data_IF_390128875380
#
_entry.id   IF_390128875380
#
_cell.length_a   1.000
_cell.length_b   1.000
_cell.length_c   1.000
_cell.angle_alpha   90.00
_cell.angle_beta   90.00
_cell.angle_gamma   90.00
#
_symmetry.space_group_name_H-M   'P 1'
#
loop_
_entity.id
_entity.type
_entity.pdbx_description
1 polymer ?
#
# COMPACT_ATOMS: atom_id res chain seq x y z
N UNK A 1 -12.48 -41.04 21.47
CA UNK A 1 -13.38 -40.13 20.74
C UNK A 1 -12.75 -39.02 20.93
N UNK A 2 -11.48 -38.92 19.17
CA UNK A 2 -10.96 -37.69 18.56
C UNK A 2 -12.41 -36.91 18.00
N UNK A 3 -12.33 -35.26 19.06
CA UNK A 3 -13.63 -34.78 18.71
C UNK A 3 -12.83 -33.82 17.11
N UNK A 4 -13.29 -34.74 16.21
CA UNK A 4 -13.12 -33.85 14.85
C UNK A 4 -13.28 -32.55 14.84
N UNK A 5 -12.43 -31.55 15.22
CA UNK A 5 -12.65 -30.21 15.62
C UNK A 5 -13.08 -29.72 13.63
N UNK A 6 -13.96 -29.33 13.31
CA UNK A 6 -14.21 -28.47 12.17
C UNK A 6 -13.57 -27.09 12.55
N UNK A 7 -12.68 -27.47 11.53
CA UNK A 7 -11.49 -26.44 11.40
C UNK A 7 -12.27 -25.41 10.46
N UNK A 8 -12.56 -24.27 11.26
CA UNK A 8 -12.95 -23.17 9.78
C UNK A 8 -12.27 -23.25 8.76
N UNK A 9 -12.59 -23.42 7.30
CA UNK A 9 -11.20 -23.02 5.90
C UNK A 9 -10.99 -21.69 6.50
N UNK A 10 -11.69 -20.74 7.32
CA UNK A 10 -10.89 -19.18 7.64
C UNK A 10 -10.03 -19.24 8.07
N UNK A 11 -9.20 -20.54 9.14
CA UNK A 11 -8.10 -20.31 9.72
C UNK A 11 -7.01 -20.24 8.93
N UNK A 12 -6.59 -20.39 7.36
CA UNK A 12 -5.75 -20.83 6.73
C UNK A 12 -6.12 -19.97 5.69
N UNK A 13 -6.98 -19.00 5.95
CA UNK A 13 -7.24 -17.77 4.82
C UNK A 13 -5.90 -16.42 4.45
N UNK A 14 -5.50 -16.26 3.83
CA UNK A 14 -4.72 -15.38 3.20
C UNK A 14 -5.03 -13.93 2.54
N UNK A 15 -5.66 -12.85 3.00
CA UNK A 15 -5.77 -11.65 2.19
C UNK A 15 -4.80 -11.32 1.75
N UNK A 16 -4.60 -10.68 0.17
CA UNK A 16 -3.89 -10.25 -0.60
C UNK A 16 -4.66 -9.49 -0.70
N UNK A 17 -4.14 -7.68 -1.30
CA UNK A 17 -4.79 -6.49 -2.16
C UNK A 17 -3.52 -5.78 -2.43
N UNK A 18 -3.60 -5.59 -3.63
CA UNK A 18 -2.94 -4.55 -4.51
C UNK A 18 -3.61 -2.99 -4.27
N UNK A 19 -2.80 -1.84 -4.18
CA UNK A 19 -2.79 -0.64 -3.86
C UNK A 19 -1.90 0.49 -4.44
N UNK A 20 -2.45 1.36 -5.12
CA UNK A 20 -1.91 2.43 -5.36
C UNK A 20 -1.77 3.65 -4.70
N UNK A 21 -0.45 4.00 -4.05
CA UNK A 21 -0.31 5.47 -3.33
C UNK A 21 0.33 6.18 -4.51
N UNK A 22 -0.08 7.66 -3.63
CA UNK A 22 0.64 8.66 -4.41
C UNK A 22 1.70 9.07 -3.83
N UNK A 23 3.20 9.17 -4.51
CA UNK A 23 4.45 9.24 -3.96
C UNK A 23 4.22 10.39 -3.48
N UNK A 24 3.42 11.73 -3.47
CA UNK A 24 3.42 12.83 -3.70
C UNK A 24 1.85 13.46 -2.89
N UNK A 25 1.61 14.09 -2.31
CA UNK A 25 0.40 14.64 -1.71
C UNK A 25 -0.54 15.43 -2.91
N UNK A 26 -1.48 15.23 -3.19
CA UNK A 26 -2.14 15.58 -4.81
C UNK A 26 -2.69 17.64 -4.66
N UNK A 27 -2.71 17.40 -3.34
CA UNK A 27 -2.78 18.86 -3.12
C UNK A 27 -1.74 18.80 -1.67
N UNK A 28 -0.42 20.03 -1.69
CA UNK A 28 -0.03 20.49 -1.24
C UNK A 28 0.33 22.51 -0.36
N UNK A 29 -0.61 22.23 0.23
CA UNK A 29 -0.78 24.09 0.84
C UNK A 29 0.74 24.41 1.33
N UNK A 30 1.07 25.85 0.62
CA UNK A 30 2.47 26.14 1.24
C UNK A 30 2.12 26.99 1.34
N UNK A 31 2.80 27.98 2.86
CA UNK A 31 2.42 29.21 2.80
C UNK A 31 3.84 29.94 2.92
N UNK A 32 4.04 30.83 2.86
CA UNK A 32 5.24 31.66 2.44
C UNK A 32 5.15 33.28 2.71
N UNK A 33 6.44 33.74 3.06
CA UNK A 33 6.22 34.54 3.68
C UNK A 33 5.97 35.93 2.86
N UNK A 34 4.88 37.32 3.13
CA UNK A 34 4.64 38.12 2.31
C UNK A 34 5.75 38.90 1.20
N UNK A 35 5.79 38.91 0.19
CA UNK A 35 6.89 39.06 -1.01
C UNK A 35 7.43 37.93 -1.29
N UNK A 36 7.49 36.14 -0.44
CA UNK A 36 8.13 35.12 -1.22
C UNK A 36 7.53 34.93 -2.49
N UNK A 37 7.92 34.23 -3.60
CA UNK A 37 7.86 33.63 -4.84
C UNK A 37 7.78 32.45 -4.29
N UNK A 38 6.59 32.04 -4.12
CA UNK A 38 6.25 30.49 -3.16
C UNK A 38 6.63 29.54 -4.91
N UNK A 39 7.34 28.42 -4.85
CA UNK A 39 7.15 27.44 -5.90
C UNK A 39 6.14 26.61 -5.62
N UNK A 40 4.92 27.21 -6.51
CA UNK A 40 3.96 26.27 -6.33
C UNK A 40 4.17 25.34 -7.38
N UNK A 41 4.27 23.98 -6.93
CA UNK A 41 3.98 22.39 -8.46
C UNK A 41 3.12 22.59 -9.09
N UNK A 42 2.65 23.06 -10.45
CA UNK A 42 2.05 22.99 -11.52
C UNK A 42 2.00 21.38 -11.67
N UNK A 43 0.66 20.45 -11.94
CA UNK A 43 0.69 19.90 -12.54
C UNK A 43 -0.50 19.79 -12.85
N UNK A 44 -0.60 19.54 -14.76
CA UNK A 44 -2.37 19.57 -15.39
C UNK A 44 -3.22 18.73 -14.79
N UNK A 45 -2.49 17.61 -14.43
CA UNK A 45 -3.33 16.11 -13.98
C UNK A 45 -2.77 15.72 -13.15
N UNK A 46 -3.73 15.16 -12.11
CA UNK A 46 -3.28 13.60 -10.84
C UNK A 46 -2.61 12.78 -11.67
N UNK A 47 -2.65 12.49 -12.69
CA UNK A 47 -2.19 11.56 -13.65
C UNK A 47 -0.50 11.44 -13.78
N UNK A 48 -0.08 12.81 -13.92
CA UNK A 48 1.45 13.03 -14.18
C UNK A 48 2.28 12.96 -12.69
N UNK A 49 1.38 12.49 -11.46
CA UNK A 49 1.59 12.31 -10.39
C UNK A 49 2.49 10.39 -10.47
N UNK A 50 3.88 10.72 -9.75
CA UNK A 50 3.94 9.46 -9.83
C UNK A 50 3.21 8.91 -8.57
N UNK A 51 2.83 7.68 -8.71
CA UNK A 51 2.57 6.86 -7.97
C UNK A 51 3.14 5.22 -7.77
N UNK A 52 3.25 4.69 -6.50
CA UNK A 52 3.93 3.32 -6.47
C UNK A 52 3.02 2.05 -6.07
N UNK A 53 2.51 1.49 -6.60
CA UNK A 53 2.03 -0.07 -6.41
C UNK A 53 2.41 -0.68 -5.11
N UNK A 54 1.95 -1.53 -3.98
CA UNK A 54 1.71 -1.91 -3.06
C UNK A 54 1.07 -3.24 -2.98
N UNK A 55 1.78 -4.58 -3.11
CA UNK A 55 1.04 -5.94 -2.70
C UNK A 55 1.22 -5.90 -1.34
N UNK A 56 0.14 -5.86 -0.41
CA UNK A 56 -0.05 -6.46 0.95
C UNK A 56 -0.79 -7.67 1.29
N UNK A 57 0.05 -8.18 2.20
CA UNK A 57 -1.02 -9.97 2.28
C UNK A 57 -0.85 -9.57 4.16
N UNK A 58 -2.06 -9.82 4.53
CA UNK A 58 -2.50 -10.24 5.44
C UNK A 58 -3.33 -11.19 6.26
N UNK A 59 -2.93 -12.20 6.94
CA UNK A 59 -3.95 -12.77 8.26
C UNK A 59 -4.79 -12.78 9.08
N UNK A 60 -5.71 -13.62 9.64
CA UNK A 60 -6.39 -13.33 10.73
C UNK A 60 -5.47 -13.43 11.99
N UNK A 61 -5.01 -12.67 13.08
CA UNK A 61 -4.58 -12.58 13.71
C UNK A 61 -5.14 -13.81 14.60
N UNK A 62 -3.80 -14.18 15.28
CA UNK A 62 -4.17 -15.81 15.93
C UNK A 62 -2.63 -15.98 16.86
N UNK A 63 -2.88 -16.86 17.71
CA UNK A 63 -1.94 -17.68 18.87
C UNK A 63 -1.44 -19.09 17.77
N UNK A 64 0.45 -19.07 17.85
CA UNK A 64 1.17 -19.71 17.29
C UNK A 64 1.43 -20.37 18.39
N UNK A 65 1.24 -21.66 18.75
CA UNK A 65 1.41 -22.46 19.64
C UNK A 65 2.83 -23.10 19.56
N UNK A 66 3.69 -22.97 18.19
CA UNK A 66 4.84 -22.81 18.55
C UNK A 66 6.05 -22.16 18.91
N UNK A 67 5.36 -20.74 19.03
CA UNK A 67 6.19 -19.99 19.45
C UNK A 67 5.85 -19.09 20.33
N UNK A 68 4.88 -20.01 21.65
CA UNK A 68 3.92 -19.22 22.17
C UNK A 68 3.91 -17.60 22.22
N UNK A 69 3.66 -17.11 21.24
CA UNK A 69 3.85 -15.74 21.11
C UNK A 69 1.95 -15.27 20.08
N UNK A 70 1.57 -14.58 20.04
CA UNK A 70 0.51 -13.89 19.19
C UNK A 70 1.28 -13.37 18.19
N UNK A 71 0.44 -13.83 16.70
CA UNK A 71 0.95 -13.48 15.58
C UNK A 71 -0.40 -11.96 15.27
N UNK A 72 0.11 -11.00 14.95
CA UNK A 72 -0.28 -9.97 14.62
C UNK A 72 -1.02 -10.09 13.80
N UNK A 73 -1.12 -11.17 12.66
CA UNK A 73 -1.94 -11.73 10.91
C UNK A 73 -0.63 -10.43 9.96
N UNK A 74 -0.12 -9.94 10.41
CA UNK A 74 0.92 -9.29 9.60
C UNK A 74 1.98 -10.11 8.73
N UNK A 75 1.52 -10.55 7.42
CA UNK A 75 2.63 -10.87 6.17
C UNK A 75 3.78 -10.42 6.07
N UNK A 76 3.24 -9.27 5.12
CA UNK A 76 4.24 -8.22 4.17
C UNK A 76 3.70 -7.09 3.55
N UNK A 77 4.61 -6.06 2.89
CA UNK A 77 4.17 -5.50 2.13
C UNK A 77 5.19 -5.11 1.42
N UNK A 78 5.09 -5.58 0.09
CA UNK A 78 6.03 -5.37 -1.26
C UNK A 78 6.07 -4.48 -2.03
N UNK A 79 6.86 -4.09 -2.53
CA UNK A 79 6.37 -2.75 -3.33
C UNK A 79 6.62 -3.17 -5.14
N UNK A 80 5.68 -3.18 -5.89
CA UNK A 80 5.65 -3.74 -7.28
C UNK A 80 5.85 -2.27 -8.30
N UNK A 81 7.51 -2.14 -7.87
CA UNK A 81 7.77 -0.50 -8.85
C UNK A 81 8.43 -0.85 -10.31
N UNK A 82 7.35 -1.16 -11.52
CA UNK A 82 8.54 -1.07 -12.96
C UNK A 82 8.80 0.29 -13.26
N UNK A 83 9.94 0.85 -13.66
CA UNK A 83 10.43 1.83 -14.13
C UNK A 83 9.99 2.32 -15.44
N UNK A 84 8.45 2.48 -15.68
CA UNK A 84 8.59 2.34 -17.12
C UNK A 84 9.08 3.94 -18.05
N UNK A 85 9.41 3.76 -19.27
CA UNK A 85 9.27 5.15 -19.73
C UNK A 85 8.47 5.82 -20.21
N UNK A 86 8.20 7.15 -20.15
CA UNK A 86 6.91 8.23 -20.33
C UNK A 86 6.72 7.97 -21.82
N UNK A 87 5.50 7.29 -22.14
CA UNK A 87 4.70 7.04 -23.91
C UNK A 87 4.44 8.62 -23.91
N UNK A 88 4.47 8.94 -25.10
CA UNK A 88 4.31 10.00 -25.75
C UNK A 88 2.77 9.67 -26.59
N UNK A 89 1.95 9.81 -26.58
CA UNK A 89 0.92 9.52 -27.88
C UNK A 89 0.84 11.36 -27.99
N UNK A 90 2.06 11.80 -29.40
CA UNK A 90 2.12 13.16 -30.03
C UNK A 90 2.89 13.31 -30.69
N UNK A 91 3.21 12.86 -31.73
CA UNK A 91 4.40 13.24 -32.86
C UNK A 91 5.07 14.73 -32.48
#
# INVERSE_FOLDING_TARGET
MFDTAHVDEKWFTAHVDEKWFFMSRIQKKVYGAPGEKIKQRSCKSKRHLLKVMFLSADARPRWDDNKEEWFDGKIGTWHFTETVPAQRRSS
#
